data_IF_107773162201
#
_entry.id   IF_107773162201
#
_cell.length_a   1.000
_cell.length_b   1.000
_cell.length_c   1.000
_cell.angle_alpha   90.00
_cell.angle_beta   90.00
_cell.angle_gamma   90.00
#
_symmetry.space_group_name_H-M   'P 1'
#
loop_
_entity.id
_entity.type
_entity.pdbx_description
1 polymer ?
#
# COMPACT_ATOMS: atom_id res chain seq x y z
N UNK A 1 15.45 -5.59 19.03
CA UNK A 1 15.04 -6.76 20.55
C UNK A 1 14.43 -7.63 19.39
N UNK A 2 14.59 -9.15 19.21
CA UNK A 2 14.22 -10.38 18.57
C UNK A 2 12.99 -10.44 18.96
N UNK A 3 11.69 -10.13 18.21
CA UNK A 3 10.39 -11.11 18.73
C UNK A 3 10.35 -12.32 19.00
N UNK A 4 9.39 -13.04 19.75
CA UNK A 4 9.50 -14.57 19.39
C UNK A 4 8.52 -15.21 18.52
N UNK A 5 8.77 -14.94 17.44
CA UNK A 5 8.19 -16.13 16.16
C UNK A 5 7.19 -17.05 17.27
N UNK A 6 6.35 -16.59 17.50
CA UNK A 6 4.97 -17.88 18.17
C UNK A 6 4.15 -18.33 17.44
N UNK A 7 4.78 -19.29 16.24
CA UNK A 7 3.94 -19.79 15.47
C UNK A 7 4.51 -21.13 14.89
N UNK A 8 3.74 -22.54 15.09
CA UNK A 8 4.13 -23.15 14.25
C UNK A 8 4.05 -23.67 12.37
N UNK A 9 5.13 -23.05 11.72
CA UNK A 9 4.76 -22.61 10.21
C UNK A 9 3.30 -23.48 9.59
N UNK A 10 2.47 -23.21 9.36
CA UNK A 10 1.23 -23.66 8.40
C UNK A 10 1.96 -24.30 7.25
N UNK A 11 1.02 -24.90 6.73
CA UNK A 11 1.54 -25.92 5.27
C UNK A 11 2.27 -24.93 4.37
N UNK A 12 1.41 -23.79 4.21
CA UNK A 12 1.73 -23.13 3.64
C UNK A 12 3.05 -21.94 3.84
N UNK A 13 4.08 -22.26 4.32
CA UNK A 13 5.42 -21.72 4.21
C UNK A 13 5.58 -20.72 4.87
N UNK A 14 4.75 -19.36 5.14
CA UNK A 14 4.49 -18.70 5.79
C UNK A 14 4.89 -18.21 7.20
N UNK A 15 5.53 -17.06 7.49
CA UNK A 15 5.24 -17.03 9.28
C UNK A 15 3.80 -16.75 9.57
N UNK A 16 3.42 -17.07 11.00
CA UNK A 16 2.08 -16.56 11.73
C UNK A 16 2.31 -15.74 13.00
N UNK A 17 1.97 -14.94 13.25
CA UNK A 17 2.04 -13.75 14.15
C UNK A 17 0.45 -14.19 14.34
N UNK A 18 0.37 -15.34 15.76
CA UNK A 18 -1.26 -15.16 16.52
C UNK A 18 -1.64 -14.32 17.02
N UNK A 19 -1.09 -13.38 17.99
CA UNK A 19 -1.00 -11.80 18.42
C UNK A 19 -0.97 -10.44 17.72
N UNK A 20 -0.80 -9.39 18.55
CA UNK A 20 -0.50 -8.08 17.78
C UNK A 20 1.36 -7.96 17.40
N UNK A 21 1.78 -8.14 16.48
CA UNK A 21 3.06 -7.92 16.08
C UNK A 21 3.13 -6.65 16.12
N UNK A 22 4.26 -5.86 16.63
CA UNK A 22 5.24 -5.07 16.66
C UNK A 22 5.87 -5.16 15.90
N UNK A 23 6.32 -4.02 14.61
CA UNK A 23 7.84 -3.92 13.84
C UNK A 23 8.15 -2.12 14.17
N UNK A 24 7.60 -1.59 15.07
CA UNK A 24 7.59 0.28 14.69
C UNK A 24 9.03 0.54 15.36
N UNK A 25 9.33 1.66 14.38
CA UNK A 25 11.12 1.85 14.67
C UNK A 25 12.02 0.72 14.06
N UNK A 26 11.44 -0.28 13.79
CA UNK A 26 12.46 -1.68 13.13
C UNK A 26 13.55 -0.80 12.00
N UNK A 27 14.76 -1.31 12.13
CA UNK A 27 15.42 -0.96 10.69
C UNK A 27 15.92 -2.34 10.15
N UNK A 28 15.39 -2.98 8.66
CA UNK A 28 15.56 -4.25 8.13
C UNK A 28 16.90 -3.29 7.18
N UNK A 29 18.14 -3.51 7.67
CA UNK A 29 19.24 -3.44 6.70
C UNK A 29 19.59 -4.60 5.32
N UNK A 30 18.67 -5.28 5.39
CA UNK A 30 19.17 -6.22 4.59
C UNK A 30 17.57 -6.72 3.81
N UNK A 31 17.48 -7.43 2.84
CA UNK A 31 15.74 -7.33 2.24
C UNK A 31 15.00 -8.41 3.73
N UNK A 32 13.74 -7.52 3.79
CA UNK A 32 13.06 -8.71 4.14
C UNK A 32 11.92 -9.12 3.87
N UNK A 33 11.77 -10.00 4.43
CA UNK A 33 10.90 -11.30 3.37
C UNK A 33 9.28 -11.49 4.74
N UNK A 34 8.66 -11.10 4.47
CA UNK A 34 7.18 -11.79 4.73
C UNK A 34 5.85 -12.53 3.84
N UNK A 35 6.24 -13.22 2.95
CA UNK A 35 5.71 -13.76 1.96
C UNK A 35 5.03 -14.51 2.97
N UNK A 36 3.61 -14.64 2.43
CA UNK A 36 2.77 -15.28 3.09
C UNK A 36 2.27 -15.63 4.42
N UNK A 37 2.75 -14.68 5.36
CA UNK A 37 2.94 -14.26 6.36
C UNK A 37 1.76 -14.40 6.92
N UNK A 38 0.47 -14.81 8.09
CA UNK A 38 -0.24 -14.38 8.81
C UNK A 38 0.29 -13.35 10.07
N UNK A 39 -1.03 -12.22 10.11
CA UNK A 39 -0.80 -11.69 11.23
C UNK A 39 -2.21 -11.59 11.45
N UNK A 40 -2.59 -12.23 12.74
CA UNK A 40 -3.82 -12.64 12.89
C UNK A 40 -4.43 -11.26 13.69
N UNK A 41 -4.10 -10.60 14.20
CA UNK A 41 -4.36 -9.89 15.13
C UNK A 41 -3.77 -8.19 14.14
N UNK A 42 -3.75 -6.92 14.85
CA UNK A 42 -2.80 -5.63 14.63
C UNK A 42 -1.80 -5.92 14.30
N UNK A 43 -1.19 -5.75 13.26
CA UNK A 43 0.72 -5.60 12.66
C UNK A 43 0.86 -4.15 12.69
N UNK A 44 1.65 -3.34 13.19
CA UNK A 44 2.48 -2.49 13.30
C UNK A 44 3.36 -2.16 12.55
N UNK A 45 4.08 -1.22 11.68
CA UNK A 45 5.30 -1.00 11.09
C UNK A 45 6.15 0.40 10.88
N UNK A 46 4.68 1.06 11.92
CA UNK A 46 4.96 2.64 12.22
C UNK A 46 6.48 3.46 12.56
N UNK A 47 7.03 3.77 11.34
CA UNK A 47 8.43 4.55 11.48
C UNK A 47 9.64 3.28 11.01
N UNK A 48 9.06 2.12 10.74
CA UNK A 48 9.79 1.23 9.97
C UNK A 48 10.67 1.53 8.84
N UNK A 49 11.94 1.33 9.29
CA UNK A 49 12.43 1.58 8.19
C UNK A 49 13.16 -0.12 6.83
N UNK A 50 13.04 0.06 5.72
CA UNK A 50 13.29 -1.55 4.83
C UNK A 50 14.52 -0.54 3.73
N UNK A 51 15.43 -0.83 4.25
CA UNK A 51 16.78 -0.43 3.59
C UNK A 51 17.59 -1.04 2.32
N UNK A 52 16.21 -2.10 1.98
CA UNK A 52 16.63 -3.01 0.98
C UNK A 52 15.06 -3.26 0.69
N UNK A 53 14.96 -4.29 -0.51
CA UNK A 53 13.57 -4.48 -0.77
C UNK A 53 12.63 -4.94 0.42
N UNK A 54 11.38 -4.87 0.56
CA UNK A 54 10.36 -5.72 1.84
C UNK A 54 9.31 -6.22 0.83
N UNK A 55 9.33 -7.73 1.10
CA UNK A 55 8.07 -8.58 0.45
C UNK A 55 6.91 -9.06 1.45
N UNK A 56 5.76 -8.63 0.86
CA UNK A 56 4.57 -8.67 1.92
C UNK A 56 3.86 -9.89 0.92
N UNK A 57 4.16 -10.61 -0.27
CA UNK A 57 3.76 -11.06 -1.29
C UNK A 57 2.83 -12.59 -0.51
N UNK A 58 1.43 -12.19 -1.29
CA UNK A 58 0.63 -13.52 -0.88
C UNK A 58 0.23 -13.63 0.51
N UNK A 59 0.31 -12.58 1.79
CA UNK A 59 0.60 -12.16 3.20
C UNK A 59 -0.63 -11.80 3.62
N UNK A 60 -1.27 -11.77 4.89
CA UNK A 60 -2.89 -11.94 5.42
C UNK A 60 -2.68 -11.30 6.36
N UNK A 61 -3.36 -10.12 6.35
CA UNK A 61 -3.49 -9.11 7.62
C UNK A 61 -4.81 -9.21 8.20
N UNK A 62 -5.49 -10.05 9.00
CA UNK A 62 -6.91 -10.59 9.60
C UNK A 62 -7.19 -8.97 10.41
N UNK A 63 -6.11 -8.63 11.30
CA UNK A 63 -6.52 -6.80 11.81
C UNK A 63 -6.01 -5.84 11.19
N UNK A 64 -5.73 -4.69 11.80
CA UNK A 64 -5.46 -3.77 11.12
C UNK A 64 -4.09 -3.69 10.84
N UNK A 65 -3.61 -3.33 9.72
CA UNK A 65 -2.50 -3.09 9.32
C UNK A 65 -1.87 -1.39 9.62
N UNK A 66 -0.94 -1.24 10.11
CA UNK A 66 -0.12 0.43 9.71
C UNK A 66 1.18 0.19 9.73
N UNK A 67 1.19 1.56 8.45
CA UNK A 67 2.51 2.08 8.09
C UNK A 67 2.94 3.36 8.12
N UNK A 68 3.12 3.60 9.02
CA UNK A 68 2.66 5.00 9.46
C UNK A 68 4.42 5.34 9.45
N UNK A 69 4.63 6.98 8.73
CA UNK A 69 5.59 7.12 8.41
C UNK A 69 6.92 5.95 8.13
N UNK A 70 6.27 4.70 7.56
CA UNK A 70 7.24 4.11 7.10
C UNK A 70 7.52 4.17 5.79
N UNK A 71 9.51 3.73 5.73
CA UNK A 71 10.07 4.16 4.26
C UNK A 71 10.50 3.15 4.07
N UNK A 72 10.29 2.74 2.91
CA UNK A 72 11.02 1.66 1.69
C UNK A 72 11.75 2.20 0.46
N UNK A 73 13.06 2.19 0.99
CA UNK A 73 14.49 2.69 0.24
C UNK A 73 14.50 2.05 -0.84
N UNK A 74 13.59 0.82 -1.38
CA UNK A 74 14.33 0.13 -2.54
C UNK A 74 12.52 -0.42 -2.79
N UNK A 75 12.36 -1.37 -3.83
CA UNK A 75 11.00 -2.32 -4.27
C UNK A 75 10.34 -2.86 -2.73
N UNK A 76 8.91 -2.23 -2.42
CA UNK A 76 7.92 -2.74 -1.49
C UNK A 76 7.09 -3.31 -2.40
N UNK A 77 7.16 -4.98 -2.30
CA UNK A 77 6.04 -5.52 -2.70
C UNK A 77 4.89 -6.10 -1.60
N UNK A 78 3.42 -6.20 -2.32
CA UNK A 78 2.20 -6.54 -1.43
C UNK A 78 1.35 -7.08 -2.20
N UNK A 79 2.06 -7.55 -3.64
CA UNK A 79 1.16 -8.87 -4.39
C UNK A 79 0.35 -9.92 -3.59
N UNK A 80 -0.97 -9.38 -3.87
CA UNK A 80 -1.68 -10.53 -3.70
C UNK A 80 -1.72 -10.37 -1.84
N UNK A 81 -1.44 -9.59 -1.49
CA UNK A 81 -1.41 -9.35 0.18
C UNK A 81 -3.07 -8.97 0.41
N UNK A 82 -3.76 -9.86 1.12
CA UNK A 82 -5.27 -9.71 1.70
C UNK A 82 -4.92 -8.60 3.12
N UNK A 83 -5.52 -7.54 3.18
CA UNK A 83 -5.72 -6.53 4.31
C UNK A 83 -7.22 -6.84 4.55
N UNK A 84 -7.49 -7.72 5.69
CA UNK A 84 -9.23 -8.08 5.55
C UNK A 84 -9.87 -7.04 6.54
N UNK A 85 -9.16 -6.24 7.93
CA UNK A 85 -9.28 -4.47 8.27
C UNK A 85 -8.81 -3.24 7.58
N UNK A 86 -8.53 -2.52 7.97
CA UNK A 86 -8.29 -0.96 7.89
C UNK A 86 -6.75 -1.32 7.86
N UNK A 87 -5.76 -0.44 6.91
CA UNK A 87 -4.53 -0.53 6.00
C UNK A 87 -4.37 0.99 5.97
N UNK A 88 -3.27 1.12 7.27
CA UNK A 88 -2.62 2.91 6.89
C UNK A 88 -1.60 3.24 6.62
N UNK A 89 -1.62 3.63 5.22
CA UNK A 89 -0.07 4.22 4.71
C UNK A 89 0.16 5.75 4.55
N UNK A 90 0.33 5.96 5.80
CA UNK A 90 0.03 7.84 6.53
C UNK A 90 1.60 8.49 6.40
N UNK A 91 1.99 9.46 5.63
CA UNK A 91 3.25 9.78 5.64
C UNK A 91 4.14 8.73 5.42
N UNK A 92 4.43 7.50 4.51
CA UNK A 92 4.86 6.93 4.12
C UNK A 92 5.85 6.95 2.69
N UNK A 93 7.24 6.39 2.65
CA UNK A 93 7.51 6.60 1.58
C UNK A 93 8.15 5.34 0.67
N UNK A 94 7.54 5.20 -0.68
CA UNK A 94 8.35 4.41 -1.12
C UNK A 94 8.99 5.34 -1.92
N UNK A 95 10.44 4.83 -2.12
CA UNK A 95 12.03 5.88 -2.99
C UNK A 95 11.99 5.31 -4.34
N UNK A 96 11.31 3.90 -4.23
CA UNK A 96 11.62 3.47 -5.54
C UNK A 96 10.50 2.62 -6.22
N UNK A 97 9.99 1.28 -6.80
CA UNK A 97 8.71 0.31 -6.81
C UNK A 97 7.83 0.34 -5.28
N UNK A 98 6.38 0.55 -5.60
CA UNK A 98 5.55 -0.18 -4.64
C UNK A 98 4.38 -0.63 -5.73
N UNK A 99 4.38 -1.86 -5.77
CA UNK A 99 3.34 -3.05 -6.18
C UNK A 99 2.60 -3.65 -4.91
N UNK A 100 1.47 -3.25 -5.66
CA UNK A 100 -0.07 -3.85 -4.95
C UNK A 100 -0.72 -4.58 -6.26
N UNK A 101 -0.02 -5.21 -6.86
CA UNK A 101 -1.13 -5.80 -7.91
C UNK A 101 -1.50 -6.99 -7.54
N UNK A 102 -3.41 -6.99 -8.08
CA UNK A 102 -3.67 -8.06 -7.17
C UNK A 102 -4.40 -8.53 -5.54
N UNK A 103 -4.06 -6.86 -4.88
CA UNK A 103 -4.25 -7.39 -3.74
C UNK A 103 -5.65 -6.72 -3.23
N UNK A 104 -6.15 -7.56 -2.44
CA UNK A 104 -7.13 -7.38 -1.69
C UNK A 104 -7.43 -6.17 -0.22
N UNK A 105 -8.23 -5.01 -0.98
CA UNK A 105 -8.45 -4.40 0.52
C UNK A 105 -10.11 -4.34 1.20
N UNK A 106 -9.86 -4.76 2.24
CA UNK A 106 -11.33 -5.60 2.86
C UNK A 106 -12.10 -4.47 4.08
N UNK A 107 -11.79 -3.45 4.94
CA UNK A 107 -12.90 -2.60 5.26
C UNK A 107 -12.34 -1.32 4.85
N UNK A 108 -11.40 -0.85 4.57
CA UNK A 108 -10.36 0.03 4.03
C UNK A 108 -8.87 0.34 4.31
N UNK A 109 -8.50 1.22 2.63
CA UNK A 109 -6.97 1.61 2.81
C UNK A 109 -6.74 2.79 2.72
N UNK A 110 -5.80 3.50 3.05
CA UNK A 110 -5.64 4.93 3.00
C UNK A 110 -4.19 5.21 2.53
N UNK A 111 -3.94 6.10 1.91
CA UNK A 111 -2.75 6.26 1.18
C UNK A 111 -2.50 7.73 1.36
N UNK A 112 -2.21 8.60 2.72
CA UNK A 112 -2.39 9.52 3.10
C UNK A 112 -1.76 10.39 3.06
N UNK A 113 -1.12 11.41 2.80
CA UNK A 113 0.16 12.36 2.17
C UNK A 113 1.98 11.36 2.40
N UNK A 114 1.26 10.17 1.73
CA UNK A 114 2.70 9.03 1.44
C UNK A 114 3.17 9.62 0.35
N UNK A 115 4.13 9.28 -0.29
CA UNK A 115 5.04 9.47 -1.40
C UNK A 115 5.64 8.06 -1.99
N UNK A 116 5.30 8.38 -3.36
CA UNK A 116 5.85 7.38 -4.20
C UNK A 116 6.58 8.33 -5.09
N UNK A 117 7.88 7.76 -5.51
CA UNK A 117 8.77 8.41 -6.02
C UNK A 117 9.33 7.55 -7.50
N UNK A 118 9.43 5.94 -7.20
CA UNK A 118 8.86 5.07 -8.56
C UNK A 118 7.90 5.01 -8.96
N UNK A 119 7.82 3.78 -9.75
CA UNK A 119 6.30 3.60 -10.21
C UNK A 119 5.91 2.68 -9.21
N UNK A 120 4.39 3.08 -8.62
CA UNK A 120 3.09 1.92 -8.16
C UNK A 120 1.95 1.53 -8.99
N UNK A 121 2.13 0.19 -9.22
CA UNK A 121 1.25 -0.58 -9.43
C UNK A 121 -0.03 -1.00 -8.74
N UNK A 122 -1.56 -0.74 -8.84
CA UNK A 122 -2.84 -1.13 -7.95
C UNK A 122 -3.23 -1.62 -9.10
N UNK A 123 -2.77 -2.21 -9.81
CA UNK A 123 -3.53 -3.27 -10.74
C UNK A 123 -4.42 -4.11 -10.67
N UNK A 124 -5.23 -4.54 -10.72
CA UNK A 124 -6.46 -5.83 -10.23
C UNK A 124 -6.76 -5.44 -9.22
N UNK A 125 -6.66 -4.88 -8.01
CA UNK A 125 -7.17 -4.29 -6.58
C UNK A 125 -8.05 -4.63 -6.08
N UNK A 126 -8.80 -5.15 -5.72
CA UNK A 126 -9.94 -5.64 -4.77
C UNK A 126 -10.35 -4.63 -3.72
N UNK A 127 -10.95 -4.14 -4.22
CA UNK A 127 -11.69 -2.45 -2.95
C UNK A 127 -12.92 -3.16 -3.07
N UNK A 128 -13.02 -3.58 -1.42
CA UNK A 128 -14.36 -4.28 -0.48
C UNK A 128 -14.77 -3.15 -0.03
N UNK A 129 -14.04 -1.90 0.19
CA UNK A 129 -14.40 -1.05 1.36
C UNK A 129 -13.74 0.23 1.07
N UNK A 130 -13.20 1.41 2.33
CA UNK A 130 -12.90 2.57 0.80
C UNK A 130 -11.43 2.64 0.69
N UNK A 131 -11.30 3.14 -0.36
CA UNK A 131 -9.56 3.52 -0.77
C UNK A 131 -9.59 4.98 -1.07
N UNK A 132 -8.80 5.47 -0.19
CA UNK A 132 -8.16 7.07 -0.15
C UNK A 132 -6.89 7.26 -0.61
N UNK A 133 -6.56 7.98 -2.04
CA UNK A 133 -5.33 8.59 -2.00
C UNK A 133 -5.34 10.31 -1.78
N UNK A 134 -5.10 10.69 -0.63
CA UNK A 134 -5.26 12.21 0.06
C UNK A 134 -3.29 12.51 -0.34
N UNK A 135 -3.27 13.57 -0.98
CA UNK A 135 -1.72 14.33 -1.33
C UNK A 135 -1.35 15.17 -0.09
N UNK A 136 -0.54 15.72 0.00
CA UNK A 136 -0.25 17.09 0.88
C UNK A 136 -0.62 18.46 0.39
N UNK A 137 -1.33 19.03 1.02
CA UNK A 137 -1.38 20.74 0.81
C UNK A 137 -0.37 21.17 -0.02
N UNK A 138 0.92 21.35 0.75
CA UNK A 138 2.27 21.86 0.36
C UNK A 138 3.55 21.22 -0.17
N UNK A 139 3.49 21.22 -1.57
CA UNK A 139 4.59 21.07 -2.57
C UNK A 139 5.13 19.70 -2.44
N UNK A 140 5.16 18.45 -2.11
CA UNK A 140 5.25 17.34 -1.75
C UNK A 140 4.23 16.07 -2.86
N UNK A 141 4.56 16.16 -3.89
CA UNK A 141 3.56 15.09 -4.69
C UNK A 141 3.63 13.74 -4.16
N UNK A 142 2.29 13.04 -4.04
CA UNK A 142 1.87 11.82 -3.99
C UNK A 142 2.15 10.80 -4.89
N UNK A 143 2.37 11.06 -6.46
CA UNK A 143 3.21 11.02 -7.56
C UNK A 143 4.08 11.69 -7.57
N UNK A 144 5.22 11.48 -7.61
CA UNK A 144 6.42 12.65 -7.55
C UNK A 144 7.69 12.84 -8.28
N UNK A 145 7.68 11.30 -8.91
CA UNK A 145 8.94 10.93 -9.27
C UNK A 145 8.57 11.12 -10.17
N UNK A 146 9.86 11.96 -11.65
CA UNK A 146 10.02 12.13 -13.19
C UNK A 146 10.04 10.86 -13.97
N UNK A 147 9.98 9.74 -13.42
CA UNK A 147 9.89 8.15 -14.46
C UNK A 147 8.55 7.85 -13.25
N UNK A 148 7.58 8.16 -12.21
CA UNK A 148 6.96 7.63 -11.38
C UNK A 148 5.46 7.79 -12.60
N UNK A 149 5.38 6.27 -13.07
CA UNK A 149 3.92 5.78 -13.90
C UNK A 149 2.82 5.29 -12.51
N UNK A 150 1.78 5.31 -13.10
CA UNK A 150 0.75 4.88 -11.73
C UNK A 150 -0.11 3.79 -12.56
N UNK A 151 -0.05 2.68 -12.23
CA UNK A 151 -0.79 1.47 -12.60
C UNK A 151 -2.59 1.28 -12.04
N UNK A 152 -3.28 1.83 -12.17
CA UNK A 152 -5.11 1.59 -11.30
C UNK A 152 -5.77 0.98 -12.24
N UNK A 153 -5.27 0.28 -13.57
CA UNK A 153 -5.94 -0.43 -14.82
C UNK A 153 -6.46 -1.82 -13.93
N UNK A 154 -8.19 -2.05 -13.84
CA UNK A 154 -9.01 -3.21 -13.54
C UNK A 154 -9.11 -3.20 -12.43
N UNK A 155 -9.01 -2.28 -11.56
CA UNK A 155 -9.74 -1.96 -10.61
C UNK A 155 -10.81 -3.03 -10.14
N UNK A 156 -11.07 -3.56 -9.11
CA UNK A 156 -12.36 -4.26 -8.95
C UNK A 156 -13.07 -3.75 -7.62
N UNK A 157 -14.33 -2.43 -7.99
CA UNK A 157 -14.68 -1.94 -6.92
C UNK A 157 -15.84 -2.69 -6.69
N UNK A 158 -16.11 -3.10 -5.26
CA UNK A 158 -17.24 -4.14 -5.38
C UNK A 158 -18.24 -3.76 -4.57
N UNK A 159 -18.20 -3.02 -3.09
CA UNK A 159 -19.16 -2.10 -2.47
C UNK A 159 -18.33 -0.94 -1.86
N UNK A 160 -17.31 -0.40 -2.57
CA UNK A 160 -16.68 0.39 -1.66
C UNK A 160 -17.51 1.40 -1.10
N UNK A 161 -17.10 2.43 0.30
CA UNK A 161 -17.99 3.09 0.61
C UNK A 161 -17.63 4.61 -0.05
N UNK A 162 -15.81 4.66 0.21
CA UNK A 162 -15.84 5.52 -0.65
C UNK A 162 -14.43 5.59 -0.94
N UNK A 163 -14.48 5.47 -2.69
CA UNK A 163 -12.64 5.83 -3.70
C UNK A 163 -12.83 7.02 -4.05
N UNK A 164 -11.22 7.73 -3.59
CA UNK A 164 -10.94 9.21 -3.50
C UNK A 164 -9.83 9.47 -4.00
N UNK A 165 -9.66 10.61 -4.91
CA UNK A 165 -8.11 10.81 -5.13
C UNK A 165 -8.15 12.37 -4.85
N UNK A 166 -7.88 12.66 -3.51
CA UNK A 166 -7.87 14.14 -3.50
C UNK A 166 -5.92 14.88 -3.47
N UNK A 167 -6.39 15.74 -3.78
CA UNK A 167 -5.11 16.89 -4.23
C UNK A 167 -3.60 16.06 -4.62
N UNK A 168 -3.85 15.08 -5.57
CA UNK A 168 -2.91 14.23 -6.42
C UNK A 168 -2.69 14.76 -7.74
N UNK A 169 -1.89 14.45 -8.26
CA UNK A 169 -1.16 14.94 -9.75
C UNK A 169 -1.93 13.70 -10.19
N UNK A 170 -2.49 13.27 -11.60
CA UNK A 170 -2.81 12.10 -11.95
C UNK A 170 -2.75 12.12 -13.28
N UNK A 171 -1.39 13.54 -13.82
CA UNK A 171 -1.25 13.41 -15.23
C UNK A 171 -0.64 12.37 -16.03
N UNK A 172 0.04 10.98 -14.66
CA UNK A 172 0.54 9.95 -14.80
C UNK A 172 0.25 8.59 -14.57
N UNK A 173 -1.10 8.29 -14.97
CA UNK A 173 -1.94 7.72 -14.08
C UNK A 173 -2.94 6.54 -15.23
N UNK A 174 -2.76 5.41 -15.26
CA UNK A 174 -3.70 4.37 -16.45
C UNK A 174 -4.78 3.84 -15.13
N UNK A 175 -5.95 4.35 -15.55
CA UNK A 175 -7.63 3.87 -15.23
C UNK A 175 -7.81 2.49 -16.29
N UNK A 176 -7.01 2.29 -17.21
CA UNK A 176 -7.53 1.51 -18.42
C UNK A 176 -8.35 0.39 -17.42
N UNK A 177 -9.82 0.09 -18.02
CA UNK A 177 -10.55 -1.24 -17.22
C UNK A 177 -11.30 -0.75 -15.89
N UNK A 178 -10.77 0.52 -15.35
CA UNK A 178 -11.63 0.44 -13.64
C UNK A 178 -12.74 1.39 -13.81
N UNK A 179 -13.75 1.43 -13.26
CA UNK A 179 -14.89 2.25 -13.31
C UNK A 179 -14.72 3.49 -12.71
N UNK A 180 -14.45 4.45 -13.25
CA UNK A 180 -14.57 5.67 -12.64
C UNK A 180 -16.11 6.26 -12.07
N UNK A 181 -16.78 6.21 -12.30
CA UNK A 181 -18.06 6.36 -12.16
C UNK A 181 -18.21 6.50 -10.30
N UNK A 182 -17.96 5.45 -9.94
CA UNK A 182 -16.96 5.31 -8.09
C UNK A 182 -16.21 5.76 -7.40
N UNK A 183 -15.18 6.91 -8.62
CA UNK A 183 -14.57 7.46 -8.10
C UNK A 183 -14.91 8.96 -7.63
N UNK A 184 -14.28 9.58 -6.60
CA UNK A 184 -14.39 11.06 -6.20
C UNK A 184 -12.66 11.44 -6.78
N UNK A 185 -12.83 12.58 -7.37
CA UNK A 185 -11.73 13.67 -7.66
C UNK A 185 -11.75 14.66 -7.10
N UNK A 186 -10.97 15.26 -5.99
CA UNK A 186 -10.98 16.55 -5.67
C UNK A 186 -9.46 17.18 -5.56
N UNK A 187 -9.05 18.18 -5.94
CA UNK A 187 -8.17 18.76 -6.13
C UNK A 187 -7.31 18.11 -7.12
N UNK A 188 -7.56 17.90 -8.14
CA UNK A 188 -6.62 16.69 -8.42
C UNK A 188 -6.01 17.70 -10.07
N UNK A 189 -4.56 17.21 -10.32
CA UNK A 189 -4.45 17.80 -11.62
C UNK A 189 -4.60 16.64 -12.36
N UNK A 190 -5.06 17.32 -13.78
CA UNK A 190 -4.76 16.41 -15.08
C UNK A 190 -3.87 16.28 -16.20
N UNK A 191 -3.95 15.59 -16.86
CA UNK A 191 -2.82 15.69 -18.12
C UNK A 191 -3.11 17.24 -19.01
N UNK A 192 -2.18 17.87 -19.29
CA UNK A 192 -2.66 19.08 -19.54
C UNK A 192 -2.91 18.71 -21.38
N UNK A 193 -3.78 19.26 -22.26
CA UNK A 193 -4.12 18.54 -23.53
C UNK A 193 -2.84 19.55 -24.27
N UNK A 194 -2.05 18.75 -25.01
CA UNK A 194 -0.92 18.80 -26.04
C UNK A 194 -1.54 19.45 -26.98
N UNK A 195 -1.95 20.41 -27.36
CA UNK A 195 -2.72 21.60 -28.65
C UNK A 195 -1.69 21.00 -29.68
#
# INVERSE_FOLDING_TARGET
MTMPISGTAPPSGGAVFGERASFDRASFGEGASFIRTKFSRLACFSGTRFRRGAIFDGSEFAGDATFLGTRFNVDASFERTRFAENTLFVESAFEDGAWFTDAALGAGAEFCRSEFRGSASFEGIQAEGSLRFSGAETGARMFGGAKCVVNLENMILLRPGEVSFSLVNIERISFFGTDLSKIIFEGVSWPEDKA
#
